data_IF_957404775465
#
_entry.id   IF_957404775465
#
_cell.length_a   1.000
_cell.length_b   1.000
_cell.length_c   1.000
_cell.angle_alpha   90.00
_cell.angle_beta   90.00
_cell.angle_gamma   90.00
#
_symmetry.space_group_name_H-M   'P 1'
#
loop_
_entity.id
_entity.type
_entity.pdbx_description
1 polymer ?
#
# COMPACT_ATOMS: atom_id res chain seq x y z
N UNK A 1 5.74 17.20 11.67
CA UNK A 1 5.67 16.26 12.40
C UNK A 1 7.28 16.10 13.40
N UNK A 2 8.00 14.85 14.26
CA UNK A 2 9.02 15.29 15.26
C UNK A 2 9.56 13.96 14.90
N UNK A 3 10.72 13.64 14.57
CA UNK A 3 11.07 12.03 14.59
C UNK A 3 10.49 11.23 15.51
N UNK A 4 10.27 11.51 16.37
CA UNK A 4 9.73 10.31 17.56
C UNK A 4 8.31 10.04 16.94
N UNK A 5 7.19 11.21 16.20
CA UNK A 5 5.95 11.17 16.09
C UNK A 5 5.79 10.15 14.44
N UNK A 6 7.49 10.33 13.63
CA UNK A 6 7.78 9.56 12.32
C UNK A 6 7.82 8.22 12.71
N UNK A 7 8.38 8.01 13.72
CA UNK A 7 9.04 6.85 13.73
C UNK A 7 7.89 5.74 14.30
N UNK A 8 6.86 6.60 15.15
CA UNK A 8 5.36 6.27 15.86
C UNK A 8 4.50 5.33 14.66
N UNK A 9 4.43 6.41 13.83
CA UNK A 9 3.94 6.54 12.25
C UNK A 9 3.53 5.59 11.30
N UNK A 10 4.85 5.08 11.50
CA UNK A 10 5.70 3.99 10.35
C UNK A 10 5.50 3.08 11.04
N UNK A 11 5.79 2.66 12.04
CA UNK A 11 5.69 1.36 13.53
C UNK A 11 4.19 0.94 12.86
N UNK A 12 3.08 2.26 12.84
CA UNK A 12 1.81 1.89 12.90
C UNK A 12 0.80 1.71 11.53
N UNK A 13 2.22 1.17 10.92
CA UNK A 13 1.68 1.12 9.08
C UNK A 13 1.45 -0.34 9.29
N UNK A 14 -0.38 -0.46 8.99
CA UNK A 14 -1.28 -1.69 8.45
C UNK A 14 0.07 -2.45 7.37
N UNK A 15 0.07 -3.69 7.50
CA UNK A 15 0.98 -4.75 6.81
C UNK A 15 0.24 -4.50 4.89
N UNK A 16 0.42 -4.22 4.28
CA UNK A 16 -0.05 -4.50 2.79
C UNK A 16 0.13 -5.62 2.38
N UNK A 17 0.79 -6.91 2.71
CA UNK A 17 0.72 -8.09 2.61
C UNK A 17 -0.39 -8.80 2.94
N UNK A 18 -0.43 -8.34 4.36
CA UNK A 18 -1.97 -9.37 5.15
C UNK A 18 -3.10 -8.31 4.52
N UNK A 19 -3.20 -7.69 4.44
CA UNK A 19 -4.33 -6.72 3.33
C UNK A 19 -5.09 -7.38 2.23
N UNK A 20 -4.03 -7.76 1.08
CA UNK A 20 -3.65 -8.08 0.15
C UNK A 20 -4.02 -9.25 -0.24
N UNK A 21 -3.75 -10.30 1.29
CA UNK A 21 -3.99 -11.65 1.23
C UNK A 21 -5.46 -11.91 1.60
N UNK A 22 -5.65 -11.23 2.36
CA UNK A 22 -7.19 -10.91 3.28
C UNK A 22 -8.59 -11.06 2.33
N UNK A 23 -7.95 -9.74 1.57
CA UNK A 23 -8.88 -9.50 0.09
C UNK A 23 -8.92 -10.69 -0.98
N UNK A 24 -7.78 -11.33 -1.24
CA UNK A 24 -7.71 -12.20 -1.89
C UNK A 24 -8.55 -13.60 -1.19
N UNK A 25 -8.80 -13.51 -0.09
CA UNK A 25 -9.09 -14.75 0.53
C UNK A 25 -10.16 -14.93 0.78
N UNK A 26 -10.68 -13.37 0.94
CA UNK A 26 -12.08 -13.36 1.68
C UNK A 26 -13.01 -12.49 0.61
N UNK A 27 -12.38 -12.13 -0.73
CA UNK A 27 -13.43 -11.59 -2.08
C UNK A 27 -13.57 -12.23 -3.24
N UNK A 28 -12.16 -12.31 -3.53
CA UNK A 28 -11.42 -12.92 -4.96
C UNK A 28 -11.65 -14.25 -4.83
N UNK A 29 -11.19 -15.07 -4.40
CA UNK A 29 -11.58 -16.62 -4.25
C UNK A 29 -12.67 -17.00 -3.72
N UNK A 30 -13.73 -16.15 -2.93
CA UNK A 30 -14.93 -16.97 -2.97
C UNK A 30 -15.97 -16.54 -4.43
N UNK A 31 -15.46 -15.89 -4.91
CA UNK A 31 -16.19 -15.16 -6.70
C UNK A 31 -15.74 -16.16 -7.50
N UNK A 32 -14.50 -16.15 -7.66
CA UNK A 32 -14.05 -17.21 -8.47
C UNK A 32 -13.93 -18.78 -8.33
N UNK A 33 -14.48 -19.30 -7.24
CA UNK A 33 -14.78 -20.76 -7.40
C UNK A 33 -16.44 -21.31 -7.11
N UNK A 34 -16.42 -21.84 -8.69
CA UNK A 34 -17.50 -22.19 -9.16
C UNK A 34 -18.06 -23.64 -7.81
N UNK A 35 -17.56 -23.64 -7.22
CA UNK A 35 -18.05 -24.78 -5.99
C UNK A 35 -18.12 -23.83 -4.80
N UNK A 36 -18.39 -22.52 -4.41
CA UNK A 36 -18.48 -22.18 -3.39
C UNK A 36 -20.12 -22.03 -3.11
N UNK A 37 -20.40 -22.61 -1.43
CA UNK A 37 -21.44 -22.87 -0.90
C UNK A 37 -22.00 -21.54 -0.38
N UNK A 38 -20.74 -21.00 0.02
CA UNK A 38 -21.14 -19.58 0.39
C UNK A 38 -21.32 -18.59 -0.45
N UNK A 39 -22.11 -18.62 -1.67
CA UNK A 39 -22.35 -17.21 -2.61
C UNK A 39 -22.78 -18.18 -3.55
N UNK A 40 -24.11 -18.56 -3.14
CA UNK A 40 -25.07 -19.67 -4.22
C UNK A 40 -25.03 -18.50 -5.48
N UNK A 41 -25.66 -17.29 -5.06
CA UNK A 41 -26.23 -16.75 -6.16
C UNK A 41 -25.29 -16.61 -7.33
N UNK A 42 -24.12 -17.05 -7.07
CA UNK A 42 -22.90 -16.59 -8.38
C UNK A 42 -23.26 -17.91 -9.34
N UNK A 43 -23.80 -18.91 -8.90
CA UNK A 43 -24.15 -20.26 -9.91
C UNK A 43 -25.17 -19.57 -10.94
N UNK A 44 -25.91 -18.56 -10.31
CA UNK A 44 -27.37 -18.29 -11.00
C UNK A 44 -27.11 -17.35 -12.41
N UNK A 45 -25.60 -16.65 -11.92
CA UNK A 45 -25.35 -15.65 -13.41
C UNK A 45 -25.31 -16.16 -14.69
N UNK A 46 -25.80 -15.24 -15.68
CA UNK A 46 -25.52 -16.09 -17.20
C UNK A 46 -23.90 -16.45 -17.56
N UNK A 47 -23.70 -17.16 -18.36
CA UNK A 47 -22.46 -17.65 -18.99
C UNK A 47 -21.94 -16.42 -19.33
N UNK A 48 -22.52 -15.45 -19.95
CA UNK A 48 -22.20 -13.54 -20.63
C UNK A 48 -21.35 -13.21 -19.53
N UNK A 49 -22.30 -12.92 -18.29
CA UNK A 49 -21.82 -12.25 -17.56
C UNK A 49 -20.70 -12.74 -16.57
N UNK A 50 -20.80 -14.18 -16.50
CA UNK A 50 -19.72 -15.08 -15.99
C UNK A 50 -18.37 -14.71 -16.85
N UNK A 51 -18.54 -14.94 -17.87
CA UNK A 51 -17.36 -14.37 -18.52
C UNK A 51 -16.54 -13.07 -18.59
N UNK A 52 -17.56 -12.00 -18.42
CA UNK A 52 -17.27 -10.80 -17.90
C UNK A 52 -16.51 -10.32 -16.66
N UNK A 53 -17.03 -11.10 -15.81
CA UNK A 53 -16.65 -10.94 -14.29
C UNK A 53 -15.34 -11.94 -14.65
N UNK A 54 -15.11 -12.94 -14.87
CA UNK A 54 -13.65 -13.45 -15.05
C UNK A 54 -12.69 -12.35 -15.39
N UNK A 55 -12.91 -12.10 -16.30
CA UNK A 55 -12.29 -11.22 -17.21
C UNK A 55 -11.94 -10.02 -16.33
N UNK A 56 -12.71 -9.44 -15.31
CA UNK A 56 -12.40 -8.30 -14.51
C UNK A 56 -11.88 -8.55 -13.36
N UNK A 57 -11.66 -9.73 -13.07
CA UNK A 57 -11.27 -10.36 -11.59
C UNK A 57 -9.85 -10.74 -11.87
N UNK A 58 -9.21 -11.70 -12.90
CA UNK A 58 -7.90 -11.65 -13.59
C UNK A 58 -7.41 -10.29 -13.44
N UNK A 59 -7.81 -9.03 -14.38
CA UNK A 59 -7.33 -7.82 -14.02
C UNK A 59 -7.29 -7.43 -13.13
N UNK A 60 -8.21 -7.52 -11.98
CA UNK A 60 -8.15 -7.17 -10.65
C UNK A 60 -6.48 -7.86 -9.78
N UNK A 61 -6.85 -9.44 -9.77
CA UNK A 61 -5.63 -10.32 -9.40
C UNK A 61 -4.46 -9.58 -10.22
N UNK A 62 -4.25 -9.54 -11.04
CA UNK A 62 -2.93 -8.85 -11.44
C UNK A 62 -2.28 -7.49 -10.71
N UNK A 63 -3.31 -6.52 -10.54
CA UNK A 63 -3.63 -5.33 -9.80
C UNK A 63 -3.02 -5.64 -8.43
N UNK A 64 -3.58 -6.30 -7.75
CA UNK A 64 -3.45 -7.30 -6.68
C UNK A 64 -1.66 -7.48 -6.47
N UNK A 65 -1.53 -8.19 -7.01
CA UNK A 65 -0.12 -8.96 -7.25
C UNK A 65 0.98 -7.54 -7.43
N UNK A 66 0.79 -6.18 -7.88
CA UNK A 66 1.32 -5.04 -8.21
C UNK A 66 1.04 -4.12 -6.96
N UNK A 67 0.21 -4.01 -5.75
CA UNK A 67 0.01 -3.29 -4.97
C UNK A 67 0.91 -4.33 -4.27
N UNK A 68 1.11 -5.67 -3.78
CA UNK A 68 1.86 -6.46 -3.01
C UNK A 68 2.87 -5.88 -2.76
N UNK A 69 3.43 -5.35 -4.22
CA UNK A 69 4.94 -5.04 -3.54
C UNK A 69 4.86 -3.38 -3.07
N UNK A 70 4.18 -3.13 -2.53
CA UNK A 70 3.57 -2.03 -1.62
C UNK A 70 4.82 -2.03 -0.15
N UNK A 71 4.48 -3.43 -0.31
CA UNK A 71 5.20 -3.57 1.78
C UNK A 71 6.54 -3.47 1.64
N UNK A 72 7.32 -3.61 0.63
CA UNK A 72 8.51 -2.92 0.45
C UNK A 72 8.89 -1.41 0.57
N UNK A 73 8.02 -0.84 0.33
CA UNK A 73 7.66 0.59 0.52
C UNK A 73 7.85 0.55 2.12
N UNK A 74 6.44 0.22 2.97
CA UNK A 74 6.73 0.52 4.07
C UNK A 74 8.28 -0.20 4.85
N UNK A 75 8.70 -1.36 4.37
CA UNK A 75 10.23 -1.79 4.73
C UNK A 75 11.42 -0.51 4.68
N UNK A 76 11.04 0.19 3.27
CA UNK A 76 11.91 0.84 2.98
C UNK A 76 11.59 2.51 4.18
N UNK A 77 10.32 2.79 4.43
CA UNK A 77 10.26 3.52 5.16
C UNK A 77 10.45 3.93 6.53
N UNK A 78 10.57 2.57 7.48
CA UNK A 78 11.09 1.97 8.40
C UNK A 78 12.40 2.45 8.99
N UNK A 79 13.16 1.88 7.95
CA UNK A 79 14.62 1.55 7.44
C UNK A 79 15.09 3.34 7.45
N UNK A 80 14.60 4.76 6.66
CA UNK A 80 14.52 5.86 6.41
C UNK A 80 14.57 6.50 8.11
N UNK A 81 13.48 5.60 8.78
CA UNK A 81 13.22 6.73 9.83
C UNK A 81 14.40 6.10 11.01
N UNK A 82 14.64 4.73 10.51
CA UNK A 82 16.29 4.82 11.63
C UNK A 82 17.55 5.92 11.04
N UNK A 83 17.78 5.61 9.97
CA UNK A 83 18.65 6.45 9.49
C UNK A 83 18.33 8.09 9.49
N UNK A 84 17.46 8.61 10.06
CA UNK A 84 17.21 9.78 10.21
C UNK A 84 17.58 9.83 11.46
N UNK A 85 17.30 9.17 12.49
CA UNK A 85 17.22 9.25 14.02
C UNK A 85 19.25 8.94 13.99
N UNK A 86 19.48 7.58 13.39
CA UNK A 86 20.92 8.24 13.39
C UNK A 86 21.59 9.02 12.69
N UNK A 87 21.39 9.65 11.85
CA UNK A 87 21.89 10.70 11.56
C UNK A 87 21.77 11.98 12.36
N UNK A 88 20.77 12.06 13.24
CA UNK A 88 20.75 12.93 14.35
C UNK A 88 21.24 13.09 14.87
N UNK A 89 21.60 11.53 16.05
CA UNK A 89 22.75 10.86 16.58
C UNK A 89 24.09 12.05 16.62
N UNK A 90 24.51 10.89 15.44
CA UNK A 90 25.73 11.41 14.86
C UNK A 90 26.22 12.96 14.49
N UNK A 91 24.67 13.91 14.18
CA UNK A 91 25.39 15.53 14.58
C UNK A 91 25.31 15.78 15.62
N UNK A 92 25.00 15.17 16.47
CA UNK A 92 25.18 15.39 18.04
C UNK A 92 26.71 15.04 18.58
N UNK A 93 27.02 14.24 17.84
CA UNK A 93 28.19 13.32 18.35
C UNK A 93 29.58 14.10 17.28
N UNK A 94 29.35 15.01 16.41
CA UNK A 94 30.14 15.36 15.72
C UNK A 94 30.90 14.35 14.65
N UNK A 95 30.14 12.96 14.69
CA UNK A 95 31.01 12.34 13.76
C UNK A 95 30.62 12.46 12.45
N UNK A 96 31.30 13.32 11.64
CA UNK A 96 30.91 13.72 10.32
C UNK A 96 31.07 12.52 9.23
N UNK A 97 32.01 11.74 9.56
CA UNK A 97 32.16 10.10 8.37
C UNK A 97 30.96 9.29 8.49
N UNK A 98 30.47 9.24 9.93
CA UNK A 98 29.09 8.25 9.54
C UNK A 98 28.15 8.77 9.07
N UNK A 99 27.79 9.88 9.23
CA UNK A 99 26.53 11.14 8.91
C UNK A 99 26.76 11.05 7.27
N UNK A 100 28.41 11.10 6.48
CA UNK A 100 28.36 11.46 4.94
C UNK A 100 28.07 9.77 4.26
N UNK A 101 28.10 8.56 5.51
CA UNK A 101 27.74 7.22 4.64
C UNK A 101 26.28 7.26 4.60
N UNK A 102 26.04 7.71 6.11
CA UNK A 102 23.96 7.63 6.14
C UNK A 102 23.44 8.18 4.75
N UNK A 103 24.36 9.33 4.57
CA UNK A 103 23.87 10.15 3.33
C UNK A 103 23.79 9.63 2.27
N UNK A 104 24.82 8.89 2.11
CA UNK A 104 25.14 8.48 0.65
C UNK A 104 24.14 7.36 0.63
N UNK A 105 24.06 6.39 1.82
CA UNK A 105 23.11 5.21 1.30
C UNK A 105 21.49 5.98 1.53
N UNK A 106 20.87 6.98 1.82
CA UNK A 106 19.75 7.29 1.77
C UNK A 106 20.00 8.14 0.03
N UNK A 107 20.94 8.20 -0.63
CA UNK A 107 20.72 9.08 -2.04
C UNK A 107 21.23 7.96 -3.16
N UNK A 108 21.91 7.26 -3.04
CA UNK A 108 22.81 6.61 -3.66
C UNK A 108 22.58 4.86 -3.19
N UNK A 109 21.83 4.67 -2.36
CA UNK A 109 21.80 2.73 -2.42
C UNK A 109 21.28 2.29 -3.48
N UNK A 110 21.35 0.93 -3.83
CA UNK A 110 20.68 0.88 -5.16
C UNK A 110 19.47 0.27 -4.68
N UNK A 111 18.37 0.00 -3.53
CA UNK A 111 17.56 -0.41 -2.99
C UNK A 111 16.49 0.72 -2.13
N UNK A 112 17.65 1.44 -1.05
CA UNK A 112 17.23 2.47 -0.28
C UNK A 112 17.29 3.91 -0.76
N UNK A 113 17.48 3.73 -2.07
CA UNK A 113 17.50 5.47 -2.81
C UNK A 113 16.31 6.43 -2.70
N UNK A 114 16.13 7.18 -1.94
CA UNK A 114 14.58 8.27 -1.71
C UNK A 114 14.38 8.21 -2.49
N UNK A 115 14.69 8.52 -3.78
CA UNK A 115 13.71 9.15 -5.05
C UNK A 115 13.11 7.41 -6.04
N UNK A 116 13.58 6.76 -5.82
CA UNK A 116 13.35 5.51 -6.16
C UNK A 116 11.91 5.61 -5.21
N UNK A 117 12.16 5.11 -3.78
CA UNK A 117 11.07 4.78 -2.88
C UNK A 117 9.80 6.09 -3.39
N UNK A 118 9.85 7.57 -3.42
CA UNK A 118 9.13 8.60 -4.37
C UNK A 118 8.40 8.15 -5.44
N UNK A 119 9.50 7.11 -6.20
CA UNK A 119 8.47 6.83 -7.40
C UNK A 119 7.43 5.44 -7.21
N UNK A 120 8.19 4.62 -5.91
CA UNK A 120 7.18 3.51 -5.73
C UNK A 120 5.95 3.58 -4.89
N UNK A 121 5.92 5.06 -4.16
CA UNK A 121 5.16 5.40 -3.40
C UNK A 121 3.32 5.97 -4.52
N UNK A 122 4.14 6.98 -5.80
CA UNK A 122 3.16 7.34 -6.83
C UNK A 122 2.66 5.83 -7.35
N UNK A 123 3.63 5.05 -7.35
CA UNK A 123 2.80 3.93 -8.52
C UNK A 123 1.91 2.84 -7.49
N UNK A 124 2.64 3.22 -6.31
CA UNK A 124 1.62 2.11 -5.18
C UNK A 124 -0.17 3.17 -5.52
N UNK A 125 0.16 4.35 -4.93
CA UNK A 125 -0.90 5.02 -4.82
C UNK A 125 -2.42 5.24 -6.23
N UNK A 126 -1.21 5.20 -7.22
CA UNK A 126 -2.07 5.11 -8.83
C UNK A 126 -2.67 3.78 -8.44
N UNK A 127 -1.69 2.98 -8.57
CA UNK A 127 -2.22 1.18 -8.42
C UNK A 127 -3.57 0.82 -7.40
N UNK A 128 -3.39 1.57 -6.39
CA UNK A 128 -4.25 1.11 -5.46
C UNK A 128 -5.89 2.20 -6.21
N UNK A 129 -5.54 3.50 -6.30
CA UNK A 129 -6.78 4.00 -6.97
C UNK A 129 -7.22 3.41 -8.32
N UNK A 130 -6.37 2.63 -9.32
CA UNK A 130 -7.04 2.09 -10.13
C UNK A 130 -8.10 0.53 -9.77
N UNK A 131 -7.44 0.25 -8.39
CA UNK A 131 -7.93 -1.11 -7.78
C UNK A 131 -9.29 -0.93 -7.32
N UNK A 132 -9.81 0.67 -6.76
CA UNK A 132 -10.79 0.91 -6.59
C UNK A 132 -11.87 1.18 -7.76
N UNK A 133 -11.31 1.43 -8.62
CA UNK A 133 -12.41 1.68 -9.70
C UNK A 133 -12.84 0.34 -10.54
N UNK A 134 -11.55 -0.77 -10.29
CA UNK A 134 -11.87 -2.11 -10.73
C UNK A 134 -13.11 -2.93 -9.90
N UNK A 135 -13.03 -2.63 -8.76
CA UNK A 135 -13.72 -3.30 -7.40
C UNK A 135 -15.29 -2.39 -7.53
N UNK A 136 -15.11 -1.30 -8.18
CA UNK A 136 -16.50 -0.66 -8.12
C UNK A 136 -17.22 -1.50 -9.18
N UNK A 137 -16.20 -1.43 -10.76
CA UNK A 137 -16.97 -2.12 -11.99
C UNK A 137 -17.44 -3.47 -11.39
N UNK A 138 -16.65 -4.15 -10.60
CA UNK A 138 -16.94 -5.79 -10.48
C UNK A 138 -18.12 -5.53 -9.91
N UNK A 139 -18.30 -4.97 -8.78
CA UNK A 139 -19.15 -4.85 -8.13
C UNK A 139 -20.58 -4.11 -8.69
N UNK A 140 -20.55 -3.75 -9.47
CA UNK A 140 -21.84 -2.74 -9.88
C UNK A 140 -22.32 -4.21 -11.10
N UNK A 141 -21.30 -5.24 -11.68
CA UNK A 141 -21.63 -5.79 -12.25
C UNK A 141 -22.06 -7.39 -11.61
N UNK A 142 -21.65 -7.47 -10.12
CA UNK A 142 -22.48 -8.26 -9.29
C UNK A 142 -23.55 -8.11 -8.64
N UNK A 143 -24.07 -6.78 -8.88
CA UNK A 143 -25.16 -6.63 -8.30
C UNK A 143 -26.44 -5.76 -8.95
N UNK A 144 -25.84 -6.15 -10.51
CA UNK A 144 -27.20 -6.10 -11.38
C UNK A 144 -27.78 -7.58 -11.11
N UNK A 145 -27.46 -8.61 -10.90
CA UNK A 145 -27.58 -9.81 -11.14
C UNK A 145 -28.55 -10.11 -9.66
N UNK A 146 -28.03 -9.53 -8.56
CA UNK A 146 -28.57 -9.82 -7.37
C UNK A 146 -29.80 -9.46 -7.21
N UNK A 147 -30.52 -10.37 -6.22
CA UNK A 147 -32.30 -9.97 -5.68
C UNK A 147 -31.48 -8.82 -4.17
N UNK A 148 -32.71 -8.77 -3.79
CA UNK A 148 -32.05 -7.56 -2.87
C UNK A 148 -31.79 -8.10 -1.40
N UNK A 149 -32.03 -9.53 -1.20
CA UNK A 149 -31.56 -10.21 0.07
C UNK A 149 -30.18 -11.00 -0.07
N UNK A 150 -29.90 -10.76 -1.38
CA UNK A 150 -28.30 -11.66 -1.58
C UNK A 150 -27.67 -10.08 -2.11
N UNK A 151 -28.06 -9.10 -1.98
CA UNK A 151 -27.05 -7.30 -2.18
C UNK A 151 -26.65 -7.14 -0.98
N UNK A 152 -27.68 -7.84 0.32
CA UNK A 152 -27.97 -6.69 1.31
C UNK A 152 -26.41 -8.01 1.99
N UNK A 153 -26.32 -9.01 1.86
CA UNK A 153 -25.48 -10.13 2.47
C UNK A 153 -23.91 -9.93 1.59
N UNK A 154 -24.06 -9.80 0.67
CA UNK A 154 -23.05 -9.83 -0.15
C UNK A 154 -22.38 -8.03 0.26
N UNK A 155 -23.06 -6.99 0.75
CA UNK A 155 -22.55 -5.99 1.04
C UNK A 155 -22.35 -5.85 2.73
N UNK A 156 -22.85 -7.12 3.41
CA UNK A 156 -21.87 -7.33 4.74
C UNK A 156 -20.64 -7.61 4.69
N UNK A 157 -19.94 -8.38 3.53
CA UNK A 157 -19.20 -9.26 3.43
C UNK A 157 -17.51 -7.75 3.77
N UNK A 158 -16.57 -8.16 4.17
CA UNK A 158 -15.92 -7.25 4.29
C UNK A 158 -15.04 -6.86 3.41
N UNK A 159 -15.34 -6.88 2.18
CA UNK A 159 -14.25 -6.56 1.35
C UNK A 159 -14.17 -5.02 1.09
N UNK A 160 -15.06 -4.18 1.25
CA UNK A 160 -14.42 -2.87 1.24
C UNK A 160 -14.14 -2.51 2.24
N UNK A 161 -13.70 -3.30 3.68
CA UNK A 161 -12.80 -2.61 4.68
C UNK A 161 -11.33 -2.75 4.08
N UNK A 162 -10.73 -3.91 3.17
CA UNK A 162 -9.84 -3.97 2.83
C UNK A 162 -9.29 -3.69 1.99
N UNK A 163 -10.50 -2.75 0.87
CA UNK A 163 -10.49 -1.37 -0.46
C UNK A 163 -9.66 -0.26 0.39
N UNK A 164 -10.34 -0.19 1.37
CA UNK A 164 -10.53 1.32 2.21
C UNK A 164 -9.06 0.90 2.88
N UNK A 165 -8.29 0.14 3.89
CA UNK A 165 -7.34 0.09 4.31
C UNK A 165 -5.84 0.45 3.44
N UNK A 166 -6.01 -0.28 2.03
CA UNK A 166 -5.45 -0.35 1.01
C UNK A 166 -5.30 1.69 1.07
N UNK A 167 -6.15 1.87 0.04
CA UNK A 167 -6.06 3.53 0.07
C UNK A 167 -5.44 3.97 1.47
N UNK A 168 -5.61 3.95 2.42
CA UNK A 168 -5.69 4.81 3.64
C UNK A 168 -3.99 4.18 3.91
N UNK A 169 -3.51 3.29 3.39
CA UNK A 169 -2.16 2.83 3.90
C UNK A 169 -0.98 3.80 2.52
N UNK A 170 -1.68 3.80 1.50
CA UNK A 170 -0.89 4.86 0.42
C UNK A 170 -1.66 5.91 0.74
N UNK A 171 -2.47 6.41 1.45
CA UNK A 171 -2.31 7.97 1.83
C UNK A 171 -1.38 8.07 3.16
N UNK A 172 -1.05 7.64 3.79
CA UNK A 172 -0.15 7.15 4.48
C UNK A 172 1.36 7.09 4.30
N UNK A 173 1.79 6.30 3.19
CA UNK A 173 3.10 6.43 2.75
C UNK A 173 3.17 8.12 2.13
N UNK A 174 2.80 8.44 1.36
CA UNK A 174 3.15 9.59 0.61
C UNK A 174 2.92 10.58 1.56
N UNK A 175 2.46 10.66 3.23
CA UNK A 175 2.52 11.41 4.48
C UNK A 175 3.92 11.68 4.63
N UNK A 176 3.92 10.01 5.48
CA UNK A 176 5.73 9.82 5.56
C UNK A 176 6.66 9.97 4.72
N UNK A 177 6.64 9.61 3.55
CA UNK A 177 7.93 10.14 2.74
C UNK A 177 8.27 10.84 2.19
N UNK A 178 6.71 11.96 2.70
CA UNK A 178 7.11 13.81 2.44
C UNK A 178 7.88 14.52 3.63
N UNK A 179 7.93 13.51 4.70
CA UNK A 179 7.96 14.25 6.07
C UNK A 179 9.53 13.63 6.44
N UNK A 180 9.83 11.99 5.57
CA UNK A 180 11.31 12.04 5.51
C UNK A 180 12.23 12.39 4.82
N UNK A 181 11.64 12.90 3.59
CA UNK A 181 12.54 14.03 2.84
C UNK A 181 12.80 15.47 3.74
N UNK A 182 11.33 15.82 4.13
CA UNK A 182 11.73 17.11 4.65
C UNK A 182 12.97 16.97 5.84
N UNK A 183 12.91 15.92 6.94
CA UNK A 183 13.62 15.34 7.87
C UNK A 183 15.23 15.62 7.37
N UNK A 184 14.93 14.76 6.34
CA UNK A 184 16.80 14.55 5.59
C UNK A 184 17.24 16.11 5.34
N UNK A 185 16.44 16.41 4.40
CA UNK A 185 17.05 17.95 3.81
C UNK A 185 17.15 18.81 5.59
N UNK A 186 16.38 18.63 6.36
CA UNK A 186 16.69 19.44 7.38
C UNK A 186 17.94 19.13 8.18
N UNK A 187 18.39 17.85 8.45
CA UNK A 187 19.75 17.45 8.63
C UNK A 187 21.35 17.50 7.47
N UNK A 188 20.68 17.65 6.48
CA UNK A 188 21.89 17.41 5.81
C UNK A 188 22.36 18.85 5.53
N UNK A 189 21.03 19.96 5.12
CA UNK A 189 21.81 21.61 5.39
C UNK A 189 22.60 22.00 6.63
N UNK A 190 21.58 21.65 8.19
CA UNK A 190 22.93 22.04 9.31
C UNK A 190 23.99 21.26 9.17
N UNK A 191 24.55 20.07 8.27
CA UNK A 191 26.03 19.44 8.55
C UNK A 191 26.72 20.01 7.60
N UNK A 192 25.79 21.23 6.36
CA UNK A 192 27.02 21.75 5.50
C UNK A 192 27.28 22.89 6.39
N UNK A 193 26.39 23.47 6.88
CA UNK A 193 26.15 24.49 7.93
C UNK A 193 27.50 25.20 8.76
N UNK A 194 28.18 23.70 9.15
CA UNK A 194 29.13 23.30 10.04
C UNK A 194 30.31 23.28 9.74
N UNK A 195 30.54 23.64 8.29
CA UNK A 195 32.09 23.72 7.89
C UNK A 195 32.41 25.22 7.60
#
# INVERSE_FOLDING_TARGET
>A
MDLRSLKKEVHSLDSVHETVQQFHNNWIKPIRSNTNSHLPFIQNFSPETKKELNKKLVAFHDLLCKIKKGQDVTNKLQHYTRYLIDLKLTEMQGDHTKSMLITNNILHDEFFNIQNTISEVKAFDLHTQKLSVHYNEINMLIHKELSLDEAIFFMDLPHKKYLYNLLQIAKKHKNIVRQVGSHFVSLTRKNHLGK
#
